data_IF_956796202847
#
_entry.id   IF_956796202847
#
_cell.length_a   1.000
_cell.length_b   1.000
_cell.length_c   1.000
_cell.angle_alpha   90.00
_cell.angle_beta   90.00
_cell.angle_gamma   90.00
#
_symmetry.space_group_name_H-M   'P 1'
#
loop_
_entity.id
_entity.type
_entity.pdbx_description
1 polymer ?
#
# COMPACT_ATOMS: atom_id res chain seq x y z
N UNK A 1 -0.97 -32.66 -30.17
CA UNK A 1 -0.25 -31.14 -29.92
C UNK A 1 -0.27 -31.01 -28.12
N UNK A 2 0.69 -31.16 -27.89
CA UNK A 2 0.68 -30.56 -26.12
C UNK A 2 0.71 -29.16 -26.54
N UNK A 3 -0.10 -29.00 -25.59
CA UNK A 3 0.00 -27.16 -25.80
C UNK A 3 0.45 -26.82 -24.17
N UNK A 4 1.68 -25.82 -24.92
CA UNK A 4 2.66 -25.77 -23.09
C UNK A 4 2.06 -24.33 -22.72
N UNK A 5 1.43 -24.84 -21.86
CA UNK A 5 0.42 -24.09 -20.81
C UNK A 5 1.67 -23.10 -20.03
N UNK A 6 1.72 -21.76 -20.39
CA UNK A 6 3.30 -20.65 -19.77
C UNK A 6 2.57 -20.94 -18.13
N UNK A 7 3.58 -21.77 -17.47
CA UNK A 7 3.39 -22.05 -15.93
C UNK A 7 2.96 -20.31 -15.39
N UNK A 8 1.95 -20.31 -14.59
CA UNK A 8 1.49 -19.46 -14.08
C UNK A 8 2.47 -18.97 -13.07
N UNK A 9 2.87 -18.06 -12.80
CA UNK A 9 4.07 -17.99 -12.78
C UNK A 9 3.36 -16.88 -10.83
N UNK A 10 3.72 -18.02 -9.57
CA UNK A 10 3.48 -17.60 -8.57
C UNK A 10 3.34 -16.07 -8.19
N UNK A 11 2.16 -15.26 -7.99
CA UNK A 11 2.47 -13.92 -7.79
C UNK A 11 3.55 -13.75 -6.76
N UNK A 12 4.18 -12.66 -7.37
CA UNK A 12 5.12 -11.95 -6.28
C UNK A 12 4.74 -11.63 -4.81
N UNK A 13 3.59 -11.40 -5.29
CA UNK A 13 2.54 -10.46 -3.89
C UNK A 13 1.88 -11.25 -3.97
N UNK A 14 0.71 -12.26 -2.78
CA UNK A 14 -0.50 -13.10 -2.56
C UNK A 14 -1.19 -12.02 -3.06
N UNK A 15 -2.06 -11.99 -3.56
CA UNK A 15 -3.29 -11.36 -3.88
C UNK A 15 -3.91 -10.30 -2.71
N UNK A 16 -3.84 -10.86 -1.24
CA UNK A 16 -3.81 -9.71 -0.40
C UNK A 16 -3.01 -9.07 0.55
N UNK A 17 -1.73 -9.48 0.05
CA UNK A 17 -0.04 -8.36 0.31
C UNK A 17 -0.73 -7.45 -0.63
N UNK A 18 -0.69 -7.64 -1.62
CA UNK A 18 -1.07 -6.80 -3.10
C UNK A 18 -2.16 -5.66 -2.99
N UNK A 19 -3.84 -6.06 -2.10
CA UNK A 19 -4.50 -5.12 -1.85
C UNK A 19 -4.20 -4.45 -0.43
N UNK A 20 -3.53 -5.06 0.47
CA UNK A 20 -3.05 -4.00 1.63
C UNK A 20 -2.11 -3.16 1.33
N UNK A 21 -1.46 -3.35 0.36
CA UNK A 21 -0.07 -2.42 0.12
C UNK A 21 -0.57 -1.05 -0.91
N UNK A 22 -1.98 -1.77 -1.81
CA UNK A 22 -2.68 -0.59 -2.25
C UNK A 22 -3.06 0.46 -1.02
N UNK A 23 -4.29 -0.34 -0.46
CA UNK A 23 -4.73 0.62 0.55
C UNK A 23 -4.03 1.17 1.59
N UNK A 24 -2.74 0.72 1.85
CA UNK A 24 -1.73 1.44 2.79
C UNK A 24 -1.30 2.58 1.99
N UNK A 25 -0.71 2.61 0.82
CA UNK A 25 0.04 3.82 -0.32
C UNK A 25 -1.19 4.68 -0.70
N UNK A 26 -2.39 4.52 -0.72
CA UNK A 26 -3.82 5.29 -0.68
C UNK A 26 -3.91 6.24 0.62
N UNK A 27 -3.64 5.59 1.88
CA UNK A 27 -4.18 6.32 2.83
C UNK A 27 -2.54 7.40 3.20
N UNK A 28 -1.39 6.34 2.65
CA UNK A 28 -0.16 7.52 2.75
C UNK A 28 -0.11 8.86 1.69
N UNK A 29 -1.04 8.67 0.53
CA UNK A 29 -1.25 9.21 -0.30
C UNK A 29 -1.84 10.84 0.18
N UNK A 30 -3.23 10.29 0.52
CA UNK A 30 -4.04 10.92 1.03
C UNK A 30 -3.81 11.61 2.49
N UNK A 31 -2.74 10.97 3.59
CA UNK A 31 -2.54 11.80 4.42
C UNK A 31 -1.23 13.05 4.24
N UNK A 32 -0.68 12.41 3.22
CA UNK A 32 0.36 13.60 2.85
C UNK A 32 -0.36 14.60 1.92
N UNK A 33 -1.12 14.31 1.28
CA UNK A 33 -1.53 15.50 0.32
C UNK A 33 -2.21 16.68 1.35
N UNK A 34 -3.06 15.58 2.39
CA UNK A 34 -3.64 16.80 3.26
C UNK A 34 -2.96 17.45 3.72
N UNK A 35 -2.09 16.76 4.59
CA UNK A 35 -0.51 17.91 5.44
C UNK A 35 -0.02 18.72 4.58
N UNK A 36 0.09 18.63 3.35
CA UNK A 36 0.46 19.59 2.41
C UNK A 36 -0.46 20.49 1.97
N UNK A 37 -1.59 20.09 1.84
CA UNK A 37 -2.89 21.20 1.69
C UNK A 37 -3.36 22.00 2.91
N UNK A 38 -2.93 21.70 4.11
CA UNK A 38 -3.14 22.15 5.58
C UNK A 38 -1.52 23.43 5.49
N UNK A 39 -0.91 23.67 4.96
CA UNK A 39 0.24 24.36 4.47
C UNK A 39 1.21 23.90 5.22
N UNK A 40 1.32 22.32 5.80
CA UNK A 40 2.83 21.62 6.34
C UNK A 40 3.87 21.60 5.64
N UNK A 41 4.86 21.29 5.95
CA UNK A 41 6.46 21.18 5.27
C UNK A 41 6.26 20.48 4.64
N UNK A 42 6.69 19.22 3.46
CA UNK A 42 6.72 18.42 2.67
C UNK A 42 7.12 17.51 3.31
N UNK A 43 8.52 17.72 4.77
CA UNK A 43 8.84 16.67 5.22
C UNK A 43 7.66 16.00 6.43
N UNK A 44 6.96 17.61 7.03
CA UNK A 44 5.78 16.95 8.07
C UNK A 44 4.78 16.18 6.94
N UNK A 45 4.49 16.44 6.00
CA UNK A 45 3.62 15.31 4.74
C UNK A 45 4.11 14.01 4.61
N UNK A 46 5.18 14.08 4.68
CA UNK A 46 6.46 12.54 4.61
C UNK A 46 6.20 11.76 5.88
N UNK A 47 6.62 12.57 6.78
CA UNK A 47 5.96 11.84 8.20
C UNK A 47 4.84 11.24 8.56
N UNK A 48 3.93 11.75 8.26
CA UNK A 48 2.71 11.99 8.78
C UNK A 48 1.49 10.97 7.39
N UNK A 49 2.37 10.62 6.45
CA UNK A 49 1.79 10.01 5.35
C UNK A 49 2.94 8.82 5.32
N UNK A 50 3.73 8.66 6.27
CA UNK A 50 4.53 7.59 6.21
C UNK A 50 3.92 6.80 7.74
N UNK A 51 3.86 6.95 8.20
CA UNK A 51 2.93 6.67 9.59
C UNK A 51 1.26 5.95 9.43
N UNK A 52 0.90 7.11 8.66
CA UNK A 52 -0.10 6.57 8.10
C UNK A 52 -0.25 4.96 6.67
N UNK A 53 0.79 4.93 6.28
CA UNK A 53 1.61 3.81 5.63
C UNK A 53 1.43 2.83 6.22
N UNK A 54 2.99 2.55 7.73
CA UNK A 54 2.49 1.48 8.42
C UNK A 54 1.86 1.24 9.63
N UNK A 55 0.61 2.22 9.43
CA UNK A 55 -0.63 1.75 10.65
C UNK A 55 -1.51 1.05 9.24
N UNK A 56 -1.58 1.76 8.19
CA UNK A 56 -2.44 0.77 7.72
C UNK A 56 -1.85 -0.60 6.83
N UNK A 57 -1.38 -0.91 6.73
CA UNK A 57 -0.11 -2.26 6.12
C UNK A 57 -0.61 -2.65 7.37
N UNK A 58 0.05 -2.30 8.41
CA UNK A 58 -0.37 -3.32 9.92
C UNK A 58 -1.63 -3.68 9.99
N UNK A 59 -2.47 -2.93 10.03
CA UNK A 59 -3.80 -3.05 9.80
C UNK A 59 -4.87 -4.17 9.10
N UNK A 60 -4.47 -3.59 7.48
CA UNK A 60 -5.16 -4.29 6.89
C UNK A 60 -4.62 -5.98 6.67
N UNK A 61 -3.09 -6.19 7.11
CA UNK A 61 -2.74 -7.39 7.28
C UNK A 61 -2.73 -7.95 8.28
N UNK A 62 -3.47 -7.32 9.38
CA UNK A 62 -4.65 -8.03 10.67
C UNK A 62 -5.70 -8.76 10.68
N UNK A 63 -6.20 -7.38 9.48
CA UNK A 63 -7.81 -8.29 9.05
C UNK A 63 -7.64 -9.16 8.11
N UNK A 64 -7.21 -9.17 7.30
CA UNK A 64 -6.77 -10.12 5.82
C UNK A 64 -5.75 -10.86 6.26
N UNK A 65 -5.58 -11.74 7.30
CA UNK A 65 -5.18 -12.74 7.71
C UNK A 65 -6.08 -13.85 8.03
#
# INVERSE_FOLDING_TARGET
MTVSQPNPQPPLLSQRAAVILLLGALTAAAATGLTVWAGGTPAAGLLAGGGAFAGGVLFFNAIIS
#
